data_IF_977359329070
#
_entry.id   IF_977359329070
#
_cell.length_a   1.000
_cell.length_b   1.000
_cell.length_c   1.000
_cell.angle_alpha   90.00
_cell.angle_beta   90.00
_cell.angle_gamma   90.00
#
_symmetry.space_group_name_H-M   'P 1'
#
loop_
_entity.id
_entity.type
_entity.pdbx_description
1 polymer ?
#
# COMPACT_ATOMS: atom_id res chain seq x y z
N UNK A 1 -29.46 27.45 -2.39
CA UNK A 1 -30.22 26.31 -1.98
C UNK A 1 -31.54 26.17 -3.11
N UNK A 2 -30.67 24.99 -4.11
CA UNK A 2 -32.09 24.68 -5.27
C UNK A 2 -31.56 23.15 -5.05
N UNK A 3 -32.61 22.47 -4.49
CA UNK A 3 -32.74 20.72 -4.70
C UNK A 3 -33.00 20.34 -5.48
N UNK A 4 -32.11 19.71 -6.83
CA UNK A 4 -32.61 19.33 -7.67
C UNK A 4 -33.07 18.01 -7.86
N UNK A 5 -34.62 17.86 -7.83
CA UNK A 5 -34.72 15.99 -7.53
C UNK A 5 -34.35 15.10 -8.64
N UNK A 6 -33.66 14.76 -8.35
CA UNK A 6 -32.91 13.69 -9.17
C UNK A 6 -34.14 12.20 -8.68
N UNK A 7 -35.05 12.05 -9.22
CA UNK A 7 -35.93 10.34 -8.52
C UNK A 7 -35.07 9.72 -8.36
N UNK A 8 -35.14 9.31 -7.34
CA UNK A 8 -34.47 8.10 -6.93
C UNK A 8 -34.47 6.70 -7.62
N UNK A 9 -33.64 6.32 -8.75
CA UNK A 9 -33.69 5.46 -9.68
C UNK A 9 -33.50 4.27 -8.46
N UNK A 10 -34.29 3.12 -7.68
CA UNK A 10 -33.20 2.05 -6.91
C UNK A 10 -32.48 1.31 -7.44
N UNK A 11 -31.50 0.85 -6.56
CA UNK A 11 -30.38 0.11 -7.65
C UNK A 11 -30.94 -0.76 -8.49
N UNK A 12 -32.51 -1.33 -7.98
CA UNK A 12 -32.71 -2.58 -9.52
C UNK A 12 -32.97 -1.78 -10.36
N UNK A 13 -33.98 -1.28 -10.03
CA UNK A 13 -34.27 0.06 -11.27
C UNK A 13 -33.22 0.65 -12.38
N UNK A 14 -32.54 1.25 -11.53
CA UNK A 14 -31.21 1.35 -12.54
C UNK A 14 -30.04 0.28 -12.93
N UNK A 15 -30.11 -0.82 -12.91
CA UNK A 15 -29.42 -1.90 -13.17
C UNK A 15 -29.04 -2.02 -14.94
N UNK A 16 -30.24 -2.41 -15.46
CA UNK A 16 -30.57 -2.26 -16.42
C UNK A 16 -29.58 -1.08 -17.95
N UNK A 17 -29.96 0.13 -16.87
CA UNK A 17 -29.12 1.13 -17.73
C UNK A 17 -27.56 1.06 -17.55
N UNK A 18 -27.28 1.02 -16.12
CA UNK A 18 -26.03 0.84 -15.53
C UNK A 18 -25.23 -0.60 -16.49
N UNK A 19 -25.55 -1.54 -16.34
CA UNK A 19 -25.32 -2.54 -17.14
C UNK A 19 -24.88 -2.64 -19.05
N UNK A 20 -25.82 -1.62 -19.52
CA UNK A 20 -25.33 -0.88 -21.28
C UNK A 20 -24.49 -0.15 -20.90
N UNK A 21 -24.54 0.23 -20.19
CA UNK A 21 -23.02 1.44 -20.17
C UNK A 21 -21.78 0.63 -19.50
N UNK A 22 -21.58 0.49 -18.98
CA UNK A 22 -20.43 -0.69 -18.62
C UNK A 22 -20.51 -1.39 -19.55
N UNK A 23 -21.41 -2.55 -20.34
CA UNK A 23 -20.80 -3.22 -21.56
C UNK A 23 -20.25 -2.47 -22.02
N UNK A 24 -20.79 -1.14 -22.58
CA UNK A 24 -20.24 -0.28 -23.71
C UNK A 24 -18.96 0.16 -22.92
N UNK A 25 -18.27 0.47 -21.99
CA UNK A 25 -16.94 0.38 -21.59
C UNK A 25 -16.34 -0.70 -21.61
N UNK A 26 -16.91 -1.84 -21.25
CA UNK A 26 -16.14 -3.20 -21.36
C UNK A 26 -15.64 -3.52 -23.10
N UNK A 27 -16.66 -3.43 -23.92
CA UNK A 27 -16.40 -3.12 -25.34
C UNK A 27 -15.11 -2.84 -25.77
N UNK A 28 -14.43 -1.70 -25.16
CA UNK A 28 -12.99 -0.87 -25.73
C UNK A 28 -12.01 -1.64 -24.82
N UNK A 29 -12.33 -2.57 -24.25
CA UNK A 29 -11.26 -3.28 -23.03
C UNK A 29 -9.98 -3.90 -24.50
N UNK A 30 -8.87 -3.24 -24.34
CA UNK A 30 -7.98 -3.95 -25.11
C UNK A 30 -6.85 -4.90 -24.12
N UNK A 31 -6.39 -6.14 -24.67
CA UNK A 31 -5.06 -7.01 -23.68
C UNK A 31 -5.66 -7.81 -23.20
N UNK A 32 -7.06 -8.40 -23.32
CA UNK A 32 -7.44 -9.14 -22.58
C UNK A 32 -8.97 -9.75 -23.13
N UNK A 33 -9.50 -10.42 -22.27
CA UNK A 33 -11.25 -10.71 -22.56
C UNK A 33 -11.80 -10.96 -21.49
N UNK A 34 -12.90 -10.18 -21.03
CA UNK A 34 -13.64 -10.85 -20.19
C UNK A 34 -14.92 -11.07 -20.66
N UNK A 35 -15.62 -12.62 -19.79
CA UNK A 35 -16.31 -13.10 -20.17
C UNK A 35 -17.57 -13.02 -18.94
N UNK A 36 -18.75 -12.21 -19.28
CA UNK A 36 -19.72 -11.71 -18.53
C UNK A 36 -20.63 -13.32 -18.51
N UNK A 37 -21.25 -13.34 -17.29
CA UNK A 37 -22.65 -14.52 -17.08
C UNK A 37 -23.09 -14.06 -16.32
N UNK A 38 -24.10 -13.37 -16.75
CA UNK A 38 -25.55 -12.87 -16.17
C UNK A 38 -26.63 -13.89 -16.26
N UNK A 39 -28.37 -13.02 -15.75
CA UNK A 39 -29.40 -14.01 -16.27
C UNK A 39 -29.49 -13.67 -17.44
N UNK A 40 -29.50 -12.49 -18.06
CA UNK A 40 -29.57 -12.83 -19.45
C UNK A 40 -28.78 -13.39 -20.42
N UNK A 41 -27.67 -14.04 -20.37
CA UNK A 41 -26.81 -14.79 -21.07
C UNK A 41 -25.32 -14.93 -20.72
N UNK A 42 -24.52 -15.26 -21.94
CA UNK A 42 -23.13 -15.01 -21.61
C UNK A 42 -22.84 -13.62 -22.41
N UNK A 43 -21.36 -12.87 -22.37
CA UNK A 43 -21.20 -11.81 -23.29
C UNK A 43 -19.34 -11.39 -22.99
N UNK A 44 -18.95 -11.57 -24.29
CA UNK A 44 -17.72 -11.88 -24.23
C UNK A 44 -17.60 -10.16 -24.79
N UNK A 45 -16.72 -9.39 -23.98
CA UNK A 45 -15.99 -7.56 -23.91
C UNK A 45 -14.19 -7.84 -24.29
N UNK A 46 -14.02 -7.37 -25.02
CA UNK A 46 -12.12 -6.95 -25.58
C UNK A 46 -11.89 -8.31 -26.31
N UNK A 47 -11.13 -8.65 -26.52
CA UNK A 47 -10.26 -9.99 -27.48
C UNK A 47 -8.48 -10.17 -26.74
N UNK A 48 -8.39 -11.12 -27.26
CA UNK A 48 -7.47 -12.29 -27.09
C UNK A 48 -6.96 -12.64 -25.61
N UNK A 49 -6.08 -12.87 -24.93
CA UNK A 49 -5.16 -13.41 -23.80
C UNK A 49 -4.72 -12.11 -23.13
N UNK A 50 -5.15 -12.10 -21.76
CA UNK A 50 -5.41 -13.22 -20.83
C UNK A 50 -7.36 -13.27 -20.85
N UNK A 51 -8.07 -14.41 -20.85
CA UNK A 51 -9.31 -14.20 -20.87
C UNK A 51 -9.58 -14.79 -19.10
N UNK A 52 -10.78 -14.00 -18.44
CA UNK A 52 -11.05 -14.29 -17.35
C UNK A 52 -13.01 -14.27 -17.34
N UNK A 53 -13.68 -14.59 -16.32
CA UNK A 53 -14.86 -14.87 -16.42
C UNK A 53 -15.74 -14.30 -14.88
N UNK A 54 -16.26 -13.46 -15.13
CA UNK A 54 -17.51 -13.23 -14.14
C UNK A 54 -18.78 -13.66 -13.94
N UNK A 55 -18.95 -14.30 -13.18
CA UNK A 55 -20.57 -14.66 -12.95
C UNK A 55 -20.94 -13.49 -11.88
N UNK A 56 -22.53 -12.90 -12.80
CA UNK A 56 -22.73 -11.60 -12.01
C UNK A 56 -24.02 -12.46 -11.60
N UNK A 57 -24.57 -12.61 -10.31
CA UNK A 57 -25.75 -13.32 -9.57
C UNK A 57 -26.83 -12.21 -9.05
N UNK A 58 -26.44 -11.02 -8.46
CA UNK A 58 -27.55 -10.27 -8.44
C UNK A 58 -27.19 -8.74 -9.50
N UNK A 59 -28.08 -8.34 -10.58
CA UNK A 59 -27.74 -7.54 -11.22
C UNK A 59 -27.26 -5.97 -10.87
N UNK A 60 -27.54 -5.26 -9.63
CA UNK A 60 -27.46 -4.22 -8.95
C UNK A 60 -26.35 -4.23 -8.39
N UNK A 61 -25.17 -5.24 -8.76
CA UNK A 61 -23.87 -5.21 -9.35
C UNK A 61 -23.18 -4.15 -10.47
N UNK A 62 -24.01 -3.95 -11.01
CA UNK A 62 -23.80 -2.91 -12.18
C UNK A 62 -24.38 -1.43 -11.61
N UNK A 63 -25.01 -1.90 -11.05
CA UNK A 63 -25.70 0.38 -10.75
C UNK A 63 -24.26 0.38 -9.82
N UNK A 64 -23.79 -0.76 -8.90
CA UNK A 64 -23.01 -0.37 -7.65
C UNK A 64 -21.69 0.14 -8.41
N UNK A 65 -20.71 -0.68 -9.13
CA UNK A 65 -20.08 -0.95 -10.08
C UNK A 65 -20.12 0.87 -10.92
N UNK A 66 -20.95 1.26 -10.97
CA UNK A 66 -21.24 2.61 -12.27
C UNK A 66 -21.22 3.97 -11.06
N UNK A 67 -21.80 3.67 -9.94
CA UNK A 67 -21.52 4.64 -9.07
C UNK A 67 -20.16 4.87 -8.59
N UNK A 68 -19.69 3.47 -7.84
CA UNK A 68 -19.12 3.87 -6.92
C UNK A 68 -17.95 3.14 -7.18
N UNK A 69 -17.48 2.71 -8.29
CA UNK A 69 -16.25 2.01 -8.95
C UNK A 69 -16.06 1.02 -7.86
N UNK A 70 -14.46 0.51 -7.80
CA UNK A 70 -13.66 -0.29 -7.11
C UNK A 70 -14.43 -0.54 -5.66
N UNK A 71 -15.41 0.55 -5.03
CA UNK A 71 -15.41 0.31 -3.65
C UNK A 71 -16.85 -0.18 -3.59
N UNK A 72 -17.84 -0.06 -4.85
CA UNK A 72 -18.88 -1.01 -4.81
C UNK A 72 -18.68 -2.47 -5.51
N UNK A 73 -18.11 -2.55 -6.64
CA UNK A 73 -17.38 -4.04 -7.06
C UNK A 73 -16.82 -4.66 -6.12
N UNK A 74 -15.91 -4.65 -5.30
CA UNK A 74 -15.20 -4.92 -4.12
C UNK A 74 -16.10 -5.69 -2.83
N UNK A 75 -17.21 -4.27 -2.07
CA UNK A 75 -17.85 -4.18 -1.62
C UNK A 75 -19.06 -5.93 -2.28
N UNK A 76 -19.01 -5.63 -3.03
CA UNK A 76 -20.69 -6.74 -3.85
C UNK A 76 -20.34 -7.74 -4.23
N UNK A 77 -18.55 -8.05 -3.80
CA UNK A 77 -18.11 -9.43 -3.80
C UNK A 77 -17.72 -9.94 -2.83
N UNK A 78 -17.83 -9.05 -2.04
CA UNK A 78 -17.50 -9.75 -0.05
C UNK A 78 -19.01 -9.89 0.09
N UNK A 79 -19.72 -9.65 -0.25
CA UNK A 79 -21.44 -9.48 -0.41
C UNK A 79 -21.66 -11.00 -1.29
N UNK A 80 -21.18 -11.85 -2.09
CA UNK A 80 -21.43 -12.67 -2.41
C UNK A 80 -22.78 -12.56 -4.21
N UNK A 81 -21.93 -10.66 -4.05
CA UNK A 81 -23.22 -10.95 -5.64
C UNK A 81 -22.84 -11.21 -6.90
N UNK A 82 -21.82 -11.41 -7.16
CA UNK A 82 -20.87 -12.36 -8.21
C UNK A 82 -19.25 -12.93 -7.50
N UNK A 83 -18.67 -13.51 -8.56
CA UNK A 83 -17.90 -14.40 -8.41
C UNK A 83 -17.51 -14.52 -9.92
N UNK A 84 -15.41 -14.71 -9.48
CA UNK A 84 -14.58 -14.87 -10.41
C UNK A 84 -13.67 -16.29 -10.70
N UNK A 85 -13.64 -16.66 -11.89
CA UNK A 85 -12.62 -17.27 -11.86
C UNK A 85 -11.19 -16.99 -11.58
N UNK A 86 -10.67 -15.78 -11.74
CA UNK A 86 -9.62 -14.99 -11.45
C UNK A 86 -9.66 -13.73 -10.83
N UNK A 87 -9.64 -13.01 -10.32
CA UNK A 87 -9.64 -12.00 -9.32
C UNK A 87 -8.62 -10.45 -9.69
N UNK A 88 -7.28 -11.47 -9.84
CA UNK A 88 -6.39 -10.92 -10.17
C UNK A 88 -6.19 -11.00 -11.54
N UNK A 89 -6.14 -11.85 -12.33
CA UNK A 89 -6.56 -11.59 -13.64
C UNK A 89 -7.45 -10.40 -14.25
N UNK A 90 -8.50 -10.29 -13.71
CA UNK A 90 -9.83 -9.41 -14.00
C UNK A 90 -9.65 -8.13 -13.55
N UNK A 91 -8.58 -7.97 -12.43
CA UNK A 91 -8.13 -6.31 -12.24
C UNK A 91 -7.13 -6.18 -13.30
N UNK A 92 -5.96 -7.37 -13.72
CA UNK A 92 -5.32 -7.23 -14.61
C UNK A 92 -6.13 -6.65 -16.42
N UNK A 93 -6.96 -7.30 -16.22
CA UNK A 93 -7.66 -7.09 -17.54
C UNK A 93 -8.18 -5.73 -17.40
N UNK A 94 -9.24 -5.49 -16.52
CA UNK A 94 -9.35 -3.77 -15.99
C UNK A 94 -8.70 -2.95 -16.78
N UNK A 95 -7.29 -3.08 -15.48
CA UNK A 95 -6.50 -2.17 -15.77
C UNK A 95 -5.82 -1.80 -16.86
N UNK A 96 -5.81 -2.78 -17.70
CA UNK A 96 -5.01 -2.78 -19.19
C UNK A 96 -6.49 -1.79 -20.03
N UNK A 97 -7.68 -2.69 -19.78
CA UNK A 97 -8.51 -1.82 -21.00
C UNK A 97 -9.07 -0.87 -20.44
N UNK A 98 -8.81 0.03 -19.10
CA UNK A 98 -9.66 1.19 -18.90
C UNK A 98 -7.99 2.10 -18.81
N UNK A 99 -7.16 2.09 -19.33
CA UNK A 99 -5.60 2.90 -19.68
C UNK A 99 -6.26 4.07 -20.29
N UNK A 100 -6.98 3.98 -21.10
CA UNK A 100 -7.03 5.09 -22.02
C UNK A 100 -8.37 6.18 -21.48
N UNK A 101 -9.22 5.60 -20.46
CA UNK A 101 -10.25 6.43 -20.26
C UNK A 101 -9.26 6.93 -18.98
N UNK A 102 -8.81 5.96 -18.22
CA UNK A 102 -7.97 6.88 -16.42
C UNK A 102 -7.30 7.85 -16.80
N UNK A 103 -6.67 8.05 -18.27
CA UNK A 103 -5.31 9.01 -18.63
C UNK A 103 -6.40 10.13 -19.05
N UNK A 104 -7.72 9.66 -19.43
CA UNK A 104 -8.57 11.55 -19.75
C UNK A 104 -9.13 11.61 -18.17
N UNK A 105 -9.35 10.55 -17.42
CA UNK A 105 -9.78 11.41 -15.82
C UNK A 105 -8.39 12.02 -15.23
N UNK A 106 -7.45 11.66 -15.35
CA UNK A 106 -6.52 11.96 -14.91
C UNK A 106 -6.01 13.25 -15.24
N UNK A 107 -6.58 13.69 -16.25
CA UNK A 107 -5.62 14.95 -17.03
C UNK A 107 -6.94 15.88 -16.54
N UNK A 108 -8.38 15.85 -16.56
CA UNK A 108 -9.33 16.43 -15.75
C UNK A 108 -8.86 16.57 -14.38
N UNK A 109 -8.06 15.17 -13.95
CA UNK A 109 -8.56 15.51 -12.14
C UNK A 109 -7.12 16.55 -12.03
N UNK A 110 -6.09 16.26 -12.83
CA UNK A 110 -4.69 17.29 -12.56
C UNK A 110 -5.48 19.13 -12.67
N UNK A 111 -6.53 19.00 -14.04
CA UNK A 111 -6.61 20.50 -14.02
C UNK A 111 -8.03 21.05 -12.75
N UNK A 112 -8.62 20.77 -11.91
CA UNK A 112 -9.59 20.46 -11.14
C UNK A 112 -9.17 20.22 -9.68
N UNK A 113 -8.07 19.33 -9.42
CA UNK A 113 -7.11 19.26 -8.22
C UNK A 113 -6.84 20.53 -7.69
N UNK A 114 -5.91 21.02 -8.73
CA UNK A 114 -5.39 22.16 -8.68
C UNK A 114 -6.37 23.63 -7.90
N UNK A 115 -7.43 23.64 -8.24
CA UNK A 115 -8.34 24.58 -8.19
C UNK A 115 -9.18 24.37 -6.43
N UNK A 116 -8.87 23.29 -6.25
CA UNK A 116 -9.67 22.53 -4.91
C UNK A 116 -9.01 22.19 -3.59
N UNK A 117 -7.98 22.45 -4.30
CA UNK A 117 -6.54 22.18 -2.65
C UNK A 117 -6.06 23.15 -2.07
N UNK A 118 -6.56 24.92 -2.16
CA UNK A 118 -6.98 25.59 -1.24
C UNK A 118 -8.35 25.61 -0.36
N UNK A 119 -9.33 25.10 -0.59
CA UNK A 119 -10.39 24.76 0.48
C UNK A 119 -9.94 23.11 1.39
N UNK A 120 -9.38 22.74 0.78
CA UNK A 120 -8.85 21.36 1.57
C UNK A 120 -7.98 21.51 2.71
N UNK A 121 -7.15 22.93 2.20
CA UNK A 121 -5.94 22.75 3.32
C UNK A 121 -6.66 23.64 4.41
N UNK A 122 -7.95 24.00 4.38
CA UNK A 122 -8.59 25.22 5.64
C UNK A 122 -9.14 23.60 6.58
N UNK A 123 -8.73 22.14 6.47
CA UNK A 123 -8.95 21.14 7.56
C UNK A 123 -8.44 20.64 7.57
N UNK A 124 -6.80 20.69 8.30
CA UNK A 124 -5.53 20.15 8.69
C UNK A 124 -6.20 18.74 9.12
N UNK A 125 -5.55 17.76 8.20
CA UNK A 125 -5.95 16.47 9.73
C UNK A 125 -4.80 16.53 10.67
N UNK A 126 -5.63 15.93 11.99
CA UNK A 126 -5.20 15.76 13.12
C UNK A 126 -4.55 14.55 13.66
N UNK A 127 -3.63 14.65 14.39
CA UNK A 127 -3.19 13.31 15.54
C UNK A 127 -3.96 12.56 15.42
N UNK A 128 -5.01 12.93 15.97
CA UNK A 128 -6.45 11.98 16.70
C UNK A 128 -7.09 11.55 15.54
N UNK A 129 -6.86 12.08 13.97
CA UNK A 129 -7.67 11.25 13.30
C UNK A 129 -6.84 10.09 12.56
N UNK A 130 -5.53 10.35 12.81
CA UNK A 130 -4.54 9.12 12.39
C UNK A 130 -4.75 8.36 13.25
N UNK A 131 -4.19 8.85 14.50
CA UNK A 131 -4.53 7.98 15.95
C UNK A 131 -5.31 6.63 14.88
N UNK A 132 -7.05 6.74 14.96
CA UNK A 132 -8.15 6.40 14.68
C UNK A 132 -8.15 5.60 13.72
N UNK A 133 -8.11 6.25 12.81
CA UNK A 133 -7.43 5.25 11.48
C UNK A 133 -6.83 3.81 11.65
N UNK A 134 -5.91 4.40 12.06
CA UNK A 134 -4.74 3.02 12.38
C UNK A 134 -5.33 1.95 13.24
N UNK A 135 -5.68 2.37 14.22
CA UNK A 135 -6.51 1.82 14.85
C UNK A 135 -7.42 0.41 14.48
N UNK A 136 -8.35 1.65 13.65
CA UNK A 136 -9.15 1.12 12.91
C UNK A 136 -8.92 -0.29 12.03
N UNK A 137 -7.70 0.02 11.37
CA UNK A 137 -7.12 -1.33 10.33
C UNK A 137 -6.60 -2.02 11.19
N UNK A 138 -6.02 -1.91 12.28
CA UNK A 138 -5.33 -3.21 13.12
C UNK A 138 -6.30 -3.78 14.25
N UNK A 139 -7.91 -3.61 13.91
CA UNK A 139 -8.39 -3.97 14.77
C UNK A 139 -8.67 -5.76 14.32
N UNK A 140 -8.30 -6.15 12.96
CA UNK A 140 -7.95 -7.22 12.74
C UNK A 140 -6.53 -7.85 14.07
N UNK A 141 -6.67 -8.95 14.27
CA UNK A 141 -6.00 -9.14 14.98
C UNK A 141 -4.85 -9.66 15.03
N UNK A 142 -3.32 -9.77 15.86
CA UNK A 142 -2.41 -10.31 15.55
C UNK A 142 -2.55 -11.48 14.95
N UNK A 143 -3.41 -12.59 15.76
CA UNK A 143 -3.50 -13.86 15.18
C UNK A 143 -3.37 -14.06 13.83
N UNK A 144 -4.86 -13.22 13.21
CA UNK A 144 -4.94 -13.29 12.07
C UNK A 144 -3.58 -12.77 10.88
N UNK A 145 -2.79 -11.90 11.42
CA UNK A 145 -1.87 -11.30 10.82
C UNK A 145 -1.00 -12.35 10.47
N UNK A 146 -0.66 -13.16 12.04
CA UNK A 146 0.23 -14.75 11.98
C UNK A 146 -0.15 -16.05 11.17
N UNK A 147 -1.32 -15.96 10.59
CA UNK A 147 -1.92 -16.95 9.62
C UNK A 147 -1.46 -16.42 7.84
N UNK A 148 -1.49 -15.15 8.19
CA UNK A 148 -1.07 -14.38 6.38
C UNK A 148 -0.08 -13.79 6.47
N UNK A 149 0.86 -13.81 7.20
CA UNK A 149 2.63 -12.98 7.32
C UNK A 149 3.63 -14.41 7.56
N UNK A 150 4.70 -14.42 7.24
CA UNK A 150 5.99 -15.12 7.79
C UNK A 150 6.42 -14.60 9.24
N UNK A 151 7.27 -15.41 9.77
CA UNK A 151 7.67 -15.23 11.17
C UNK A 151 8.11 -14.21 11.39
N UNK A 152 8.58 -12.87 10.18
CA UNK A 152 9.44 -11.86 10.45
C UNK A 152 8.29 -10.64 10.95
N UNK A 153 6.87 -11.06 10.72
CA UNK A 153 5.52 -10.20 10.97
C UNK A 153 6.06 -9.02 10.40
N UNK A 154 6.83 -9.36 8.70
CA UNK A 154 6.35 -7.82 7.84
C UNK A 154 5.37 -7.64 7.18
N UNK A 155 4.51 -7.11 7.59
CA UNK A 155 3.49 -6.14 6.69
C UNK A 155 3.64 -5.11 4.94
N UNK A 156 4.72 -5.48 4.63
CA UNK A 156 5.38 -5.20 3.45
C UNK A 156 6.06 -5.68 2.22
N UNK A 157 6.05 -5.20 1.21
CA UNK A 157 6.67 -5.98 0.14
C UNK A 157 8.07 -6.79 0.53
N UNK A 158 8.13 -8.26 0.70
CA UNK A 158 9.56 -9.05 0.23
C UNK A 158 10.26 -8.60 -1.34
N UNK A 159 11.32 -9.13 -0.85
CA UNK A 159 12.30 -9.16 -2.17
C UNK A 159 12.64 -10.61 -2.85
N UNK A 160 11.98 -11.42 -3.49
CA UNK A 160 12.34 -12.72 -3.86
C UNK A 160 13.54 -12.14 -5.20
N UNK A 161 14.54 -12.93 -5.10
CA UNK A 161 16.07 -13.28 -5.71
C UNK A 161 15.95 -14.72 -6.45
N UNK A 162 15.31 -15.48 -5.73
CA UNK A 162 15.51 -16.97 -6.95
C UNK A 162 14.04 -17.00 -6.68
N UNK A 163 12.82 -17.89 -7.95
CA UNK A 163 11.42 -18.55 -8.36
C UNK A 163 11.02 -18.97 -6.77
N UNK A 164 12.13 -19.56 -6.18
CA UNK A 164 11.34 -20.83 -5.20
C UNK A 164 11.55 -20.56 -3.60
N UNK A 165 12.11 -19.23 -3.72
CA UNK A 165 12.40 -18.67 -2.28
C UNK A 165 11.12 -18.19 -1.48
N UNK A 166 11.13 -19.12 -0.06
CA UNK A 166 10.41 -18.70 0.77
C UNK A 166 9.77 -17.31 0.76
N UNK A 167 8.39 -16.92 1.67
CA UNK A 167 8.33 -16.12 1.88
C UNK A 167 8.94 -15.04 3.06
N UNK A 168 9.39 -15.55 4.05
CA UNK A 168 9.78 -15.77 5.09
C UNK A 168 11.89 -14.84 4.82
N UNK A 169 12.56 -15.57 3.72
CA UNK A 169 13.79 -15.43 3.34
C UNK A 169 13.64 -14.66 2.62
N UNK A 170 12.55 -13.95 1.78
CA UNK A 170 12.39 -13.06 1.00
C UNK A 170 12.37 -11.68 1.55
N UNK A 171 11.46 -11.70 2.82
CA UNK A 171 11.23 -10.88 3.52
C UNK A 171 12.77 -10.09 4.61
N UNK A 172 13.79 -11.25 4.54
CA UNK A 172 15.24 -10.75 5.35
C UNK A 172 16.01 -10.71 4.15
N UNK A 173 15.45 -10.74 3.02
CA UNK A 173 16.63 -10.35 1.85
C UNK A 173 16.05 -8.95 1.85
N UNK A 174 14.71 -8.23 1.63
CA UNK A 174 14.46 -7.28 1.52
C UNK A 174 15.25 -6.33 2.85
N UNK A 175 14.75 -6.85 4.19
CA UNK A 175 15.44 -5.97 5.11
C UNK A 175 17.05 -6.29 5.02
N UNK A 176 17.79 -7.16 4.49
CA UNK A 176 19.37 -6.52 4.55
C UNK A 176 19.74 -5.76 2.87
N UNK A 177 18.76 -5.71 2.43
CA UNK A 177 18.81 -4.96 1.46
C UNK A 177 18.69 -3.26 1.61
N UNK A 178 17.75 -2.98 2.69
CA UNK A 178 17.42 -1.78 3.08
C UNK A 178 19.40 -1.32 4.18
N UNK A 179 19.42 -2.78 4.98
CA UNK A 179 20.34 -2.01 5.86
C UNK A 179 21.76 -1.79 5.19
N UNK A 180 22.00 -3.06 4.01
CA UNK A 180 22.95 -2.75 2.83
C UNK A 180 23.45 -1.03 2.16
N UNK A 181 21.87 -1.07 1.88
CA UNK A 181 21.46 0.53 1.58
C UNK A 181 21.87 1.71 2.16
N UNK A 182 21.83 1.31 3.58
CA UNK A 182 22.24 2.21 4.65
C UNK A 182 23.83 2.65 5.08
N UNK A 183 24.17 1.14 4.93
CA UNK A 183 25.36 0.87 5.00
C UNK A 183 25.64 0.74 6.30
N UNK A 184 24.79 -0.01 7.24
CA UNK A 184 24.58 -0.26 9.03
C UNK A 184 26.12 -0.83 9.04
N UNK A 185 25.97 -0.30 10.65
CA UNK A 185 27.02 -0.85 11.22
C UNK A 185 26.96 -1.00 13.01
N UNK A 186 28.37 -1.62 13.77
CA UNK A 186 27.50 -1.76 15.15
C UNK A 186 27.92 -0.47 15.74
N UNK A 187 28.41 0.73 15.32
CA UNK A 187 28.41 1.62 15.72
C UNK A 187 27.29 3.06 15.57
N UNK A 188 26.43 3.12 14.58
CA UNK A 188 25.09 3.25 14.33
C UNK A 188 23.97 3.60 14.82
N UNK A 189 23.80 4.50 15.55
CA UNK A 189 22.14 4.99 16.04
C UNK A 189 21.07 4.56 15.29
N UNK A 190 20.37 4.21 14.93
CA UNK A 190 19.22 4.10 13.64
C UNK A 190 17.84 4.13 14.33
N UNK A 191 17.41 5.29 13.86
CA UNK A 191 15.67 5.42 14.37
C UNK A 191 14.67 5.09 13.04
N UNK A 192 13.72 4.12 13.36
CA UNK A 192 12.93 3.52 12.52
C UNK A 192 11.38 3.97 12.92
N UNK A 193 10.86 4.58 11.52
CA UNK A 193 9.30 5.32 11.81
C UNK A 193 8.36 4.31 11.34
N UNK A 194 7.63 3.74 12.60
CA UNK A 194 7.13 2.50 11.99
C UNK A 194 7.16 1.16 12.20
N UNK A 195 7.03 1.12 13.73
CA UNK A 195 7.51 -0.14 13.95
C UNK A 195 7.00 -1.32 13.51
N UNK A 196 5.70 -1.54 13.43
CA UNK A 196 4.95 -2.79 13.12
C UNK A 196 5.26 -3.76 13.96
N UNK A 197 5.06 -5.02 13.93
CA UNK A 197 5.38 -5.80 14.94
C UNK A 197 7.33 -6.37 15.16
N UNK A 198 8.01 -5.08 14.90
CA UNK A 198 9.11 -4.95 15.50
C UNK A 198 10.49 -5.89 14.35
N UNK A 199 10.20 -6.25 13.08
CA UNK A 199 10.70 -6.74 12.20
C UNK A 199 12.05 -6.52 11.19
N UNK A 200 11.82 -5.03 11.63
CA UNK A 200 13.35 -4.50 11.00
C UNK A 200 14.25 -4.49 11.75
N UNK A 201 13.38 -3.48 13.34
CA UNK A 201 14.17 -3.25 14.67
C UNK A 201 15.03 -4.64 14.74
N UNK A 202 14.50 -5.69 15.15
CA UNK A 202 15.37 -6.83 15.47
C UNK A 202 15.89 -7.43 14.55
N UNK A 203 15.87 -7.09 13.35
CA UNK A 203 16.75 -7.71 12.49
C UNK A 203 17.79 -6.76 12.35
N UNK A 204 17.95 -5.74 12.34
CA UNK A 204 19.04 -4.80 12.15
C UNK A 204 19.80 -4.97 13.45
N UNK A 205 19.46 -4.77 14.35
CA UNK A 205 20.14 -5.03 15.86
C UNK A 205 20.71 -6.35 16.04
N UNK A 206 20.13 -7.35 15.46
CA UNK A 206 20.85 -8.97 15.61
C UNK A 206 21.97 -9.00 14.23
N UNK A 207 21.82 -8.63 13.12
CA UNK A 207 22.63 -8.82 11.99
C UNK A 207 23.49 -7.93 11.67
N UNK A 208 23.50 -6.92 12.38
CA UNK A 208 24.29 -5.27 11.98
C UNK A 208 25.04 -4.84 12.84
N UNK A 209 24.37 -5.04 14.24
CA UNK A 209 24.42 -5.08 15.70
C UNK A 209 24.51 -3.71 16.26
N UNK A 210 23.74 -2.75 15.14
CA UNK A 210 23.54 -1.27 15.44
C UNK A 210 22.34 -0.51 16.57
N UNK A 211 22.27 0.01 16.99
CA UNK A 211 21.35 0.61 18.06
C UNK A 211 20.20 0.97 17.43
N UNK A 212 18.79 0.45 17.76
CA UNK A 212 18.09 0.77 16.84
C UNK A 212 16.63 1.27 17.74
N UNK A 213 16.02 2.95 17.50
CA UNK A 213 14.79 3.10 18.52
C UNK A 213 13.95 3.42 17.75
N UNK A 214 12.93 2.47 17.68
CA UNK A 214 11.82 2.56 16.82
C UNK A 214 10.55 2.83 17.23
N UNK A 215 9.44 3.66 16.73
CA UNK A 215 8.25 4.11 17.05
C UNK A 215 6.89 3.44 16.32
N UNK A 216 5.87 3.45 16.86
CA UNK A 216 4.25 3.07 16.64
C UNK A 216 3.48 3.75 17.67
N UNK A 217 2.55 4.15 16.97
CA UNK A 217 1.08 4.90 17.65
C UNK A 217 0.06 3.64 17.99
N UNK A 218 0.59 2.72 17.19
CA UNK A 218 -0.38 1.25 18.16
C UNK A 218 -0.38 0.70 19.26
N UNK A 219 -1.01 0.43 20.53
CA UNK A 219 -0.95 -0.01 21.26
C UNK A 219 -0.71 -1.34 21.35
N UNK A 220 -1.35 -2.09 20.20
CA UNK A 220 -0.98 -3.58 19.90
C UNK A 220 0.17 -3.80 19.18
N UNK A 221 0.92 -3.04 18.56
CA UNK A 221 2.12 -3.40 17.89
C UNK A 221 3.06 -3.13 18.89
N UNK A 222 3.00 -1.68 19.44
CA UNK A 222 3.77 -1.53 20.61
C UNK A 222 4.20 -3.17 21.46
N UNK A 223 3.01 -3.78 22.45
CA UNK A 223 3.27 -4.60 22.69
C UNK A 223 3.79 -5.67 22.77
N UNK A 224 3.40 -6.32 21.19
CA UNK A 224 4.04 -7.07 20.74
C UNK A 224 5.26 -6.97 20.30
N UNK A 225 5.88 -5.75 19.45
CA UNK A 225 7.35 -5.59 19.33
C UNK A 225 8.14 -5.36 20.84
N UNK A 226 7.55 -4.93 21.91
CA UNK A 226 8.48 -4.87 23.29
C UNK A 226 8.73 -6.38 23.98
N UNK A 227 7.30 -7.33 23.63
CA UNK A 227 8.12 -8.83 23.89
C UNK A 227 8.75 -9.20 23.38
N UNK A 228 8.57 -9.15 21.46
CA UNK A 228 9.76 -9.68 20.66
C UNK A 228 11.20 -9.34 21.06
N UNK A 229 10.92 -8.37 21.46
CA UNK A 229 12.74 -7.81 21.50
C UNK A 229 13.14 -8.39 22.74
N UNK A 230 12.75 -8.53 23.57
CA UNK A 230 12.70 -9.30 25.25
C UNK A 230 13.08 -10.68 24.77
N UNK A 231 12.35 -11.59 23.95
CA UNK A 231 12.40 -13.11 23.66
C UNK A 231 13.89 -12.95 22.79
N UNK A 232 13.63 -12.19 21.52
CA UNK A 232 15.07 -12.36 21.01
C UNK A 232 16.61 -11.83 21.60
N UNK A 233 16.36 -11.27 22.89
CA UNK A 233 17.59 -10.86 23.44
C UNK A 233 18.04 -9.67 23.15
N UNK A 234 17.07 -8.71 22.57
CA UNK A 234 17.53 -7.20 22.05
C UNK A 234 17.53 -6.14 22.78
N UNK A 235 16.96 -6.77 24.23
CA UNK A 235 16.62 -5.71 24.71
C UNK A 235 17.55 -4.11 25.24
N UNK A 236 18.78 -4.23 24.91
CA UNK A 236 19.97 -3.74 25.10
C UNK A 236 20.35 -2.52 23.84
N UNK A 237 20.16 -2.86 22.70
CA UNK A 237 20.04 -2.41 21.27
C UNK A 237 18.91 -1.88 20.65
N UNK A 238 17.86 -2.62 21.27
CA UNK A 238 16.60 -1.94 20.85
C UNK A 238 15.42 -1.17 21.54
N UNK A 239 14.76 -0.25 20.91
CA UNK A 239 13.94 0.67 21.91
C UNK A 239 12.55 1.12 21.26
N UNK A 240 11.72 0.17 22.00
CA UNK A 240 10.46 0.59 20.97
C UNK A 240 9.52 1.64 22.07
N UNK A 241 9.46 2.83 20.95
CA UNK A 241 8.20 3.86 22.02
C UNK A 241 6.50 4.13 21.22
N UNK A 242 6.00 4.32 22.41
CA UNK A 242 4.75 4.10 21.71
C UNK A 242 4.48 5.74 21.79
N UNK A 243 4.94 6.23 20.73
CA UNK A 243 4.64 7.82 20.31
C UNK A 243 4.78 8.08 18.96
N UNK A 244 4.20 9.42 18.59
CA UNK A 244 3.54 9.95 17.27
C UNK A 244 5.51 10.05 16.96
N UNK A 245 5.86 9.35 15.76
CA UNK A 245 6.88 9.89 14.99
C UNK A 245 7.61 11.50 15.00
N UNK A 246 6.18 12.42 15.12
CA UNK A 246 6.54 13.90 15.22
C UNK A 246 6.86 14.41 16.77
N UNK A 247 6.58 13.66 17.21
CA UNK A 247 7.14 13.78 18.88
C UNK A 247 8.68 13.72 19.11
N UNK A 248 9.13 12.81 18.35
CA UNK A 248 10.37 11.95 18.74
C UNK A 248 11.35 13.35 18.47
N UNK A 249 12.26 13.14 19.61
CA UNK A 249 14.19 13.92 19.81
C UNK A 249 15.10 12.99 19.58
N UNK A 250 16.15 14.01 19.70
CA UNK A 250 17.41 13.27 19.50
C UNK A 250 17.97 13.48 18.00
N UNK A 251 19.32 12.92 17.68
CA UNK A 251 19.50 12.76 16.42
C UNK A 251 20.46 11.38 16.29
N UNK A 252 20.31 10.87 14.76
CA UNK A 252 20.59 9.73 14.45
C UNK A 252 21.64 9.66 13.30
N UNK A 253 21.95 8.72 13.30
CA UNK A 253 22.70 8.40 11.85
C UNK A 253 22.14 8.07 10.71
N UNK A 254 21.32 6.72 10.96
CA UNK A 254 20.66 6.41 9.94
C UNK A 254 18.80 6.46 10.52
N UNK A 255 18.00 6.34 9.03
CA UNK A 255 16.52 6.68 9.21
C UNK A 255 15.91 5.66 8.62
N UNK A 256 15.37 4.65 8.94
CA UNK A 256 14.51 3.80 8.18
C UNK A 256 12.94 3.85 8.18
N UNK A 257 12.01 4.05 7.25
CA UNK A 257 10.71 4.00 7.16
C UNK A 257 10.36 2.67 6.40
N UNK A 258 9.01 1.80 6.40
CA UNK A 258 8.91 1.14 5.56
C UNK A 258 7.46 0.92 5.51
N UNK A 259 7.23 1.31 3.91
CA UNK A 259 5.57 1.51 4.13
C UNK A 259 4.22 2.17 5.14
N UNK A 260 4.81 3.38 5.48
CA UNK A 260 4.42 4.31 6.33
C UNK A 260 3.67 5.54 6.02
N UNK A 261 4.31 6.14 4.90
CA UNK A 261 4.58 7.17 4.73
C UNK A 261 2.43 7.28 3.90
N UNK A 262 2.36 6.25 3.38
CA UNK A 262 1.15 5.76 2.48
C UNK A 262 -0.12 6.10 3.70
N UNK A 263 -0.19 6.41 5.29
CA UNK A 263 -0.77 6.16 6.15
C UNK A 263 -0.57 7.61 6.53
N UNK A 264 0.30 8.68 5.81
CA UNK A 264 0.76 9.90 5.94
C UNK A 264 -0.28 10.81 5.23
N UNK A 265 -1.47 11.72 5.33
CA UNK A 265 -1.73 12.27 4.22
C UNK A 265 -1.40 13.33 3.83
N UNK A 266 -1.18 13.37 2.71
CA UNK A 266 -0.48 14.23 1.13
C UNK A 266 -0.02 15.67 1.84
N UNK A 267 -1.13 16.42 2.34
CA UNK A 267 -0.92 17.70 2.97
C UNK A 267 -0.13 17.38 4.08
N UNK A 268 0.50 16.63 4.63
CA UNK A 268 1.64 16.34 6.30
C UNK A 268 2.68 15.57 5.56
N UNK A 269 3.05 15.46 4.09
CA UNK A 269 4.63 15.20 3.65
C UNK A 269 5.61 15.82 4.14
N UNK A 270 5.41 17.45 4.04
CA UNK A 270 6.46 17.91 4.21
C UNK A 270 6.58 17.92 5.44
N UNK A 271 5.21 17.39 5.99
CA UNK A 271 6.01 17.76 7.38
C UNK A 271 6.78 16.63 8.16
N UNK A 272 6.72 15.33 7.58
CA UNK A 272 6.69 14.28 7.63
C UNK A 272 8.49 14.04 7.08
N UNK A 273 8.84 14.52 6.28
CA UNK A 273 10.13 14.95 5.67
C UNK A 273 11.10 15.70 6.55
N UNK A 274 10.35 17.30 6.75
CA UNK A 274 11.28 18.00 7.60
C UNK A 274 11.43 17.02 9.53
N UNK A 275 10.53 16.83 9.78
CA UNK A 275 10.41 15.78 10.94
C UNK A 275 11.61 14.15 11.05
N UNK A 276 11.58 13.65 9.88
CA UNK A 276 12.68 12.66 9.50
C UNK A 276 13.97 13.30 8.88
N UNK A 277 14.39 14.79 8.45
CA UNK A 277 15.81 15.31 8.29
C UNK A 277 15.99 15.74 9.80
N UNK A 278 15.15 16.56 10.60
CA UNK A 278 15.94 16.69 11.53
C UNK A 278 15.98 16.09 12.72
N UNK A 279 15.87 15.04 12.71
CA UNK A 279 16.64 13.59 13.74
C UNK A 279 17.42 12.60 13.03
N UNK A 280 18.21 13.57 12.07
CA UNK A 280 19.76 12.99 11.29
C UNK A 280 20.11 13.93 11.52
N UNK A 281 21.62 13.51 11.67
CA UNK A 281 22.81 13.84 11.60
C UNK A 281 23.53 14.73 10.17
N UNK A 282 24.26 16.04 10.04
CA UNK A 282 24.47 16.15 9.02
C UNK A 282 25.24 15.18 8.06
N UNK A 283 25.87 14.06 8.14
CA UNK A 283 26.23 13.08 7.48
C UNK A 283 24.89 11.89 7.59
N UNK A 284 24.06 11.93 7.64
CA UNK A 284 22.56 10.64 8.37
C UNK A 284 22.14 10.63 6.85
N UNK A 285 21.89 9.04 6.89
CA UNK A 285 21.27 8.78 5.51
C UNK A 285 19.64 7.98 6.10
N UNK A 286 18.65 8.48 5.32
CA UNK A 286 17.36 8.01 5.44
C UNK A 286 16.81 6.79 4.18
N UNK A 287 16.39 6.10 4.23
CA UNK A 287 15.86 5.07 3.55
C UNK A 287 14.50 4.83 3.75
N UNK A 288 13.68 4.95 3.04
CA UNK A 288 12.48 4.65 2.74
C UNK A 288 11.97 3.94 1.92
N UNK A 289 11.35 2.75 2.08
CA UNK A 289 9.57 1.74 1.21
C UNK A 289 8.70 2.74 1.12
N UNK A 290 8.32 2.60 0.03
CA UNK A 290 7.00 3.45 -0.16
C UNK A 290 6.21 2.78 -1.47
N UNK A 291 4.50 2.36 -1.19
CA UNK A 291 4.17 2.24 -2.23
C UNK A 291 3.81 3.39 -3.56
N UNK A 292 3.80 3.63 -4.16
CA UNK A 292 3.55 4.91 -5.34
C UNK A 292 2.75 3.99 -5.85
N UNK A 293 1.97 5.70 -6.55
CA UNK A 293 0.96 5.85 -7.82
C UNK A 293 1.91 6.57 -8.75
N UNK A 294 1.55 6.17 -10.27
CA UNK A 294 1.69 7.31 -11.54
C UNK A 294 1.94 8.18 -11.05
N UNK A 295 2.68 9.13 -11.30
CA UNK A 295 2.57 10.71 -11.11
C UNK A 295 1.51 11.61 -11.63
N UNK A 296 1.44 10.80 -12.86
CA UNK A 296 0.24 11.63 -13.51
C UNK A 296 -1.29 11.13 -12.84
N UNK A 297 -1.63 10.02 -12.07
CA UNK A 297 -2.61 9.61 -11.60
C UNK A 297 -2.97 10.34 -10.00
N UNK A 298 -1.85 10.90 -9.22
CA UNK A 298 -1.65 11.61 -8.25
C UNK A 298 -2.92 12.01 -7.92
N UNK A 299 -2.90 13.15 -8.50
CA UNK A 299 -3.99 14.67 -8.21
C UNK A 299 -5.10 13.67 -8.24
N UNK A 300 -5.65 12.83 -8.59
CA UNK A 300 -7.01 12.19 -9.09
C UNK A 300 -7.14 11.21 -7.40
N UNK A 301 -6.05 10.12 -7.34
CA UNK A 301 -6.16 9.60 -6.34
C UNK A 301 -5.63 10.14 -5.03
N UNK A 302 -4.98 11.10 -4.66
CA UNK A 302 -5.02 11.74 -3.70
C UNK A 302 -6.33 12.41 -3.27
N UNK A 303 -7.10 12.42 -3.96
CA UNK A 303 -8.77 13.18 -4.13
C UNK A 303 -9.80 12.11 -3.76
N UNK A 304 -10.09 10.85 -4.39
CA UNK A 304 -10.64 10.15 -4.87
C UNK A 304 -10.50 9.10 -3.48
N UNK A 305 -11.69 7.78 -3.78
CA UNK A 305 -11.29 6.84 -2.88
C UNK A 305 -11.89 5.73 -3.44
N UNK A 306 -10.97 4.88 -3.43
CA UNK A 306 -11.24 3.40 -3.75
C UNK A 306 -11.19 2.64 -2.58
N UNK A 307 -11.94 1.19 -3.23
CA UNK A 307 -11.66 -0.09 -2.26
C UNK A 307 -10.43 -0.11 -1.45
N UNK A 308 -9.77 -0.15 -1.49
CA UNK A 308 -8.62 -0.25 -0.67
C UNK A 308 -8.64 0.87 0.77
N UNK A 309 -9.00 1.99 0.39
CA UNK A 309 -8.97 3.58 1.27
C UNK A 309 -10.55 3.12 1.78
N UNK A 310 -11.53 3.00 1.41
CA UNK A 310 -12.30 2.63 1.77
C UNK A 310 -12.54 1.21 3.24
N UNK A 311 -12.19 0.07 2.61
CA UNK A 311 -12.08 -0.95 3.01
C UNK A 311 -10.90 -1.45 4.36
N UNK A 312 -9.93 -1.01 4.01
CA UNK A 312 -8.59 -1.85 4.32
C UNK A 312 -7.99 -0.34 4.94
N UNK A 313 -7.07 0.71 4.56
CA UNK A 313 -6.58 1.48 4.99
C UNK A 313 -7.35 2.97 4.71
N UNK A 314 -8.28 3.33 5.59
CA UNK A 314 -8.95 4.55 6.11
C UNK A 314 -8.29 5.55 6.28
N UNK A 315 -8.00 6.36 5.38
CA UNK A 315 -7.42 7.51 5.53
C UNK A 315 -6.37 7.50 4.69
N UNK A 316 -5.46 6.66 3.77
CA UNK A 316 -4.46 5.93 3.24
C UNK A 316 -4.13 7.08 2.09
N UNK A 317 -3.07 7.25 2.00
CA UNK A 317 -2.76 8.29 0.68
C UNK A 317 -1.62 7.78 -0.27
N UNK A 318 -1.33 6.85 -0.98
CA UNK A 318 0.06 6.33 -1.31
C UNK A 318 0.50 7.61 -2.66
N UNK A 319 1.85 8.15 -2.31
CA UNK A 319 2.26 9.15 -2.83
C UNK A 319 2.90 8.70 -4.26
N UNK A 320 3.47 10.12 -5.13
CA UNK A 320 4.37 9.71 -6.22
C UNK A 320 5.65 9.71 -6.13
N UNK A 321 6.09 9.14 -6.88
CA UNK A 321 7.49 9.75 -6.91
C UNK A 321 8.15 11.43 -6.87
N UNK A 322 6.85 12.03 -7.76
CA UNK A 322 7.11 13.60 -7.83
C UNK A 322 6.56 14.39 -6.71
N UNK A 323 5.60 13.64 -5.94
CA UNK A 323 4.99 14.15 -4.94
C UNK A 323 6.74 14.32 -3.56
N UNK A 324 6.66 12.61 -3.49
CA UNK A 324 7.61 12.37 -3.14
C UNK A 324 9.28 13.77 -2.73
N UNK A 325 10.00 13.44 -4.32
CA UNK A 325 10.55 14.50 -4.37
C UNK A 325 10.48 16.07 -4.17
N UNK A 326 9.15 16.43 -4.25
CA UNK A 326 8.69 17.58 -3.93
C UNK A 326 8.89 18.47 -3.04
N UNK A 327 8.31 17.31 -2.11
CA UNK A 327 8.37 17.51 -0.43
C UNK A 327 9.75 17.39 0.06
N UNK A 328 10.57 16.77 -0.47
CA UNK A 328 11.77 16.50 0.05
C UNK A 328 12.67 17.86 -0.68
N UNK A 329 12.35 18.34 -1.54
CA UNK A 329 12.95 19.71 -2.04
C UNK A 329 12.47 20.82 -1.22
N UNK A 330 10.99 21.11 -0.97
CA UNK A 330 10.30 22.27 -0.07
C UNK A 330 10.90 22.16 1.11
N UNK A 331 11.01 21.11 1.87
CA UNK A 331 10.86 20.97 3.56
C UNK A 331 12.39 20.29 3.95
N UNK A 332 13.26 20.01 3.29
CA UNK A 332 14.27 19.34 3.94
C UNK A 332 15.53 20.10 3.01
N UNK A 333 16.84 19.79 3.59
CA UNK A 333 17.98 19.80 2.71
C UNK A 333 18.29 18.05 1.93
N UNK A 334 17.25 16.89 2.05
CA UNK A 334 18.11 15.79 1.95
C UNK A 334 17.90 15.92 0.06
N UNK A 335 19.46 14.96 0.09
CA UNK A 335 19.30 15.00 -1.77
C UNK A 335 19.14 13.20 -1.78
N UNK A 336 18.20 13.07 -2.75
CA UNK A 336 18.10 11.40 -3.32
C UNK A 336 19.16 11.05 -3.94
N UNK A 337 19.77 9.88 -3.72
CA UNK A 337 21.16 9.06 -3.75
C UNK A 337 20.86 7.75 -4.80
N UNK A 338 19.67 6.81 -4.15
CA UNK A 338 19.15 5.93 -4.88
C UNK A 338 17.70 5.56 -4.74
N UNK A 339 17.29 4.83 -5.76
CA UNK A 339 15.96 4.73 -6.40
C UNK A 339 15.71 3.64 -6.76
N UNK A 340 15.21 2.38 -5.97
CA UNK A 340 14.98 1.21 -6.54
C UNK A 340 13.59 0.38 -6.68
N UNK A 341 12.87 0.24 -7.91
CA UNK A 341 11.45 -0.34 -7.92
C UNK A 341 11.82 -1.80 -8.08
N UNK A 342 10.80 -1.60 -6.69
CA UNK A 342 10.98 -3.39 -6.42
C UNK A 342 9.36 -3.87 -6.39
N UNK A 343 8.36 -3.18 -7.05
CA UNK A 343 6.69 -3.29 -6.97
C UNK A 343 6.83 -4.61 -7.74
N UNK A 344 7.24 -5.46 -8.57
CA UNK A 344 7.04 -6.37 -8.68
C UNK A 344 7.22 -8.02 -7.78
N UNK A 345 7.80 -7.78 -7.17
CA UNK A 345 8.09 -8.55 -5.96
C UNK A 345 6.85 -8.03 -4.79
N UNK A 346 6.07 -7.10 -4.94
CA UNK A 346 5.19 -6.98 -4.27
C UNK A 346 4.16 -8.27 -4.46
N UNK A 347 3.88 -7.90 -6.02
CA UNK A 347 2.78 -8.55 -6.44
C UNK A 347 2.91 -10.06 -6.43
N UNK A 348 4.16 -10.97 -6.15
CA UNK A 348 4.88 -11.98 -5.51
C UNK A 348 4.42 -12.61 -4.13
N UNK A 349 4.51 -11.25 -3.14
CA UNK A 349 4.21 -11.06 -1.99
C UNK A 349 2.74 -10.95 -1.51
N UNK A 350 1.96 -10.45 -2.33
CA UNK A 350 0.24 -10.29 -1.89
C UNK A 350 -0.11 -11.66 -2.42
N UNK A 351 0.15 -12.72 -3.70
CA UNK A 351 0.25 -14.05 -4.06
C UNK A 351 0.33 -15.05 -2.53
N UNK A 352 1.48 -14.79 -2.98
CA UNK A 352 1.93 -15.48 -1.05
C UNK A 352 0.69 -15.47 -0.15
N UNK A 353 0.30 -14.18 0.13
CA UNK A 353 -0.56 -13.75 1.79
C UNK A 353 -1.83 -14.04 1.37
N UNK A 354 -2.12 -14.04 0.27
CA UNK A 354 -3.54 -14.91 -0.07
C UNK A 354 -3.69 -15.86 -0.27
N UNK A 355 -3.02 -16.48 -0.91
CA UNK A 355 -2.61 -18.48 -0.55
C UNK A 355 -2.85 -18.72 1.26
N UNK A 356 -1.97 -18.38 2.00
CA UNK A 356 -1.52 -18.66 3.25
C UNK A 356 -3.22 -18.28 3.84
N UNK A 357 -3.89 -16.93 3.47
CA UNK A 357 -5.38 -16.81 4.07
C UNK A 357 -6.17 -18.12 3.70
N UNK A 358 -6.18 -17.84 2.18
CA UNK A 358 -7.34 -19.11 1.83
C UNK A 358 -7.00 -20.22 2.10
N UNK A 359 -5.43 -20.88 2.44
CA UNK A 359 -5.32 -22.26 3.09
C UNK A 359 -5.49 -22.34 4.28
N UNK A 360 -5.94 -21.59 5.07
CA UNK A 360 -5.84 -21.12 6.84
C UNK A 360 -7.28 -20.64 6.90
N UNK A 361 -8.09 -20.90 5.85
CA UNK A 361 -9.50 -20.47 5.85
C UNK A 361 -10.41 -20.56 7.12
N UNK A 362 -10.16 -22.31 7.19
CA UNK A 362 -10.98 -22.43 9.01
C UNK A 362 -10.72 -21.83 10.33
N UNK A 363 -9.00 -22.10 10.40
CA UNK A 363 -8.64 -21.45 11.54
C UNK A 363 -9.23 -19.59 11.31
N UNK A 364 -8.87 -18.92 10.04
CA UNK A 364 -9.60 -17.53 10.07
C UNK A 364 -10.70 -17.20 10.77
N UNK A 365 -11.60 -18.34 10.47
CA UNK A 365 -13.09 -18.53 10.94
C UNK A 365 -13.26 -19.03 12.52
N UNK A 366 -12.31 -19.31 12.95
CA UNK A 366 -12.01 -19.75 14.42
C UNK A 366 -11.86 -18.54 15.09
N UNK A 367 -10.90 -17.27 14.39
CA UNK A 367 -10.81 -16.45 14.86
C UNK A 367 -12.08 -15.24 14.85
N UNK A 368 -13.20 -15.78 14.54
CA UNK A 368 -14.86 -14.62 14.19
C UNK A 368 -14.90 -14.10 12.94
N UNK A 369 -14.17 -14.08 11.95
CA UNK A 369 -13.60 -13.28 11.37
C UNK A 369 -14.35 -14.33 10.06
N UNK A 370 -15.84 -13.86 9.79
CA UNK A 370 -16.67 -14.83 8.70
C UNK A 370 -16.67 -14.99 7.00
N UNK A 371 -17.26 -15.29 6.22
CA UNK A 371 -17.02 -15.60 5.17
C UNK A 371 -17.17 -14.16 4.42
N UNK A 372 -17.91 -13.43 4.59
CA UNK A 372 -17.79 -11.94 4.07
C UNK A 372 -16.50 -11.12 4.07
N UNK A 373 -16.17 -11.28 5.44
CA UNK A 373 -14.54 -11.07 6.40
C UNK A 373 -13.17 -11.76 5.02
N UNK A 374 -13.55 -12.63 4.56
CA UNK A 374 -12.47 -13.47 3.78
C UNK A 374 -12.90 -13.63 2.49
N UNK A 375 -13.76 -12.90 2.13
CA UNK A 375 -13.90 -12.60 0.54
C UNK A 375 -13.40 -11.02 0.39
N UNK A 376 -14.05 -10.36 1.27
CA UNK A 376 -13.59 -8.99 1.19
C UNK A 376 -11.92 -8.44 1.44
N UNK A 377 -10.79 -9.82 2.18
CA UNK A 377 -9.65 -9.73 2.21
C UNK A 377 -8.96 -10.45 0.93
N UNK A 378 -9.36 -11.26 0.28
CA UNK A 378 -9.01 -12.02 -1.05
C UNK A 378 -9.06 -11.13 -2.11
N UNK A 379 -10.29 -10.79 -2.02
CA UNK A 379 -10.59 -9.21 -3.08
C UNK A 379 -9.36 -8.06 -2.80
N UNK A 380 -9.40 -8.00 -1.88
CA UNK A 380 -8.37 -7.06 -1.59
C UNK A 380 -6.50 -7.19 -1.90
N UNK A 381 -6.33 -8.51 -1.75
CA UNK A 381 -5.47 -9.42 -2.21
C UNK A 381 -4.81 -9.19 -3.70
N UNK A 382 -5.89 -9.86 -4.19
CA UNK A 382 -6.08 -10.04 -5.60
C UNK A 382 -5.90 -8.48 -6.62
N UNK A 383 -6.70 -7.86 -5.70
CA UNK A 383 -7.07 -6.85 -6.69
C UNK A 383 -5.92 -5.65 -6.67
N UNK A 384 -4.89 -5.80 -5.15
CA UNK A 384 -3.71 -5.45 -5.47
C UNK A 384 -2.23 -5.45 -6.01
N UNK A 385 -2.21 -7.18 -6.22
CA UNK A 385 -1.59 -7.94 -6.90
C UNK A 385 -1.32 -8.04 -8.19
N UNK A 386 -3.26 -7.50 -8.78
CA UNK A 386 -3.49 -7.07 -10.57
C UNK A 386 -2.81 -5.66 -10.81
N UNK A 387 -2.68 -4.80 -9.73
CA UNK A 387 -2.36 -3.43 -9.55
C UNK A 387 -0.84 -3.64 -10.05
N UNK A 388 -0.28 -4.21 -8.81
CA UNK A 388 0.89 -4.21 -8.90
C UNK A 388 1.79 -4.68 -10.34
N UNK A 389 1.39 -6.27 -10.76
CA UNK A 389 1.50 -6.50 -12.48
C UNK A 389 1.26 -5.32 -13.09
N UNK A 390 0.48 -4.80 -12.98
CA UNK A 390 -0.42 -3.89 -14.60
C UNK A 390 0.73 -2.39 -14.40
N UNK A 391 1.89 -2.25 -13.06
CA UNK A 391 2.64 -1.15 -12.79
C UNK A 391 1.29 -0.03 -12.79
N UNK A 392 0.49 0.02 -12.47
CA UNK A 392 -0.31 1.10 -11.82
C UNK A 392 -0.18 1.79 -10.88
N UNK A 393 0.08 0.90 -9.77
CA UNK A 393 0.83 1.32 -8.44
C UNK A 393 2.63 0.69 -8.61
N UNK A 394 2.97 1.12 -7.57
CA UNK A 394 4.97 0.56 -7.54
C UNK A 394 5.28 0.74 -6.56
N UNK A 395 6.14 -0.44 -5.70
CA UNK A 395 7.54 -0.24 -4.51
C UNK A 395 8.11 0.57 -5.07
N UNK A 396 9.00 1.15 -4.21
CA UNK A 396 10.21 1.75 -4.30
C UNK A 396 10.87 1.98 -3.30
N UNK A 397 11.95 1.45 -2.91
CA UNK A 397 13.65 1.58 -1.80
C UNK A 397 14.20 3.04 -2.51
N UNK A 398 13.99 3.69 -1.70
CA UNK A 398 14.76 5.20 -1.90
C UNK A 398 15.52 5.82 -0.87
N UNK A 399 16.68 6.09 -0.80
CA UNK A 399 17.77 6.64 0.04
C UNK A 399 18.26 7.74 0.04
N UNK A 400 18.09 8.89 1.26
CA UNK A 400 18.18 10.15 0.48
C UNK A 400 19.53 10.54 1.82
N UNK A 401 20.53 11.78 1.33
CA UNK A 401 21.50 12.10 2.09
C UNK A 401 21.41 13.30 2.60
N UNK A 402 21.71 13.48 3.71
CA UNK A 402 22.11 14.97 4.24
C UNK A 402 23.39 15.33 4.02
N UNK A 403 23.24 16.58 3.57
CA UNK A 403 24.41 17.27 2.45
C UNK A 403 26.01 17.00 2.76
N UNK A 404 26.05 16.94 4.00
CA UNK A 404 27.48 16.26 4.15
C UNK A 404 28.16 15.02 4.51
N UNK A 405 26.83 13.88 3.80
CA UNK A 405 27.26 12.90 3.54
C UNK A 405 28.33 12.68 2.47
N UNK A 406 29.37 11.68 2.28
CA UNK A 406 29.94 11.12 1.64
C UNK A 406 30.21 10.23 1.40
N UNK A 407 29.56 9.29 0.06
CA UNK A 407 29.78 8.26 -0.47
C UNK A 407 31.20 7.32 0.24
N UNK A 408 31.18 6.18 0.36
CA UNK A 408 32.31 5.46 0.64
C UNK A 408 32.74 5.39 -1.14
N UNK A 409 33.96 5.85 -1.42
CA UNK A 409 34.89 5.46 -2.53
C UNK A 409 34.89 4.13 -2.92
N UNK A 410 34.15 3.48 -3.27
CA UNK A 410 34.14 2.75 -3.90
C UNK A 410 34.75 2.73 -5.18
N UNK A 411 35.77 2.43 -6.12
CA UNK A 411 36.28 2.16 -7.25
C UNK A 411 35.83 0.87 -7.44
N UNK A 412 34.52 0.72 -7.81
CA UNK A 412 34.79 -1.07 -8.92
C UNK A 412 34.22 -0.57 -10.15
N UNK A 413 35.36 -1.25 -10.75
CA UNK A 413 35.35 -0.71 -12.35
C UNK A 413 34.66 -2.28 -12.42
N UNK A 414 33.34 -2.33 -12.32
CA UNK A 414 32.51 -3.61 -13.04
C UNK A 414 31.98 -3.65 -14.28
N UNK A 415 33.82 -2.96 -15.20
CA UNK A 415 32.94 -3.32 -16.69
C UNK A 415 33.33 -4.47 -17.05
N UNK A 416 33.43 -5.83 -16.82
CA UNK A 416 33.20 -6.99 -17.47
C UNK A 416 32.09 -7.70 -17.41
#
# INVERSE_FOLDING_TARGET
MAELPMGWIGPKAGAPVAARFLRFMASHLRGGTLVVVDDTGTRRFGSGQPEVTMVVHDPSVYWSTLLQGSVGLGRDYADGLWDCDDLTLLTRVLNRGLRPVTAVQDRVGQAVGASTDWLRRLRPPTKHIDRNNIQAHYDVSNDFFALMLDETMMYSSAMFTEPDMDLGRAQRVKLDRLCTKLGLNPDDDVVEIGTGWGGFACHAAANYGCRVTTTTISDAQFRFASKRVVEEGLADRVTVLNSDYRDLEGTFDKLVSIEMIEAVDWRQHDTFFRTCAGLLHDQGLMAIQAITVEDRSFERAKNGTDFVREFIFPGGCLPSLEAITRSLRRATPLVVVDVEDIGRHYAETLRRWDEQVVGHSDEVRALGLDTRFQRLWHFYLCYCEGAFLERHISDVQMVMAMPDWQAPMSIRDDRT
#
